data_IF_746560603514
#
_entry.id   IF_746560603514
#
_cell.length_a   1.000
_cell.length_b   1.000
_cell.length_c   1.000
_cell.angle_alpha   90.00
_cell.angle_beta   90.00
_cell.angle_gamma   90.00
#
_symmetry.space_group_name_H-M   'P 1'
#
loop_
_entity.id
_entity.type
_entity.pdbx_description
1 polymer ?
#
# COMPACT_ATOMS: atom_id res chain seq x y z
N UNK A 1 78.85 -26.21 -49.87
CA UNK A 1 78.83 -27.05 -50.84
C UNK A 1 77.21 -27.43 -50.62
N UNK A 2 76.41 -27.63 -52.08
CA UNK A 2 75.18 -28.35 -52.33
C UNK A 2 73.88 -27.94 -51.05
N UNK A 3 72.48 -27.49 -52.12
CA UNK A 3 71.75 -27.14 -52.36
C UNK A 3 70.88 -28.05 -52.44
N UNK A 4 69.49 -28.22 -52.37
CA UNK A 4 68.34 -28.15 -52.70
C UNK A 4 67.12 -28.30 -52.27
N UNK A 5 66.55 -27.10 -52.34
CA UNK A 5 64.91 -27.28 -53.29
C UNK A 5 64.07 -27.77 -52.22
N UNK A 6 62.97 -26.64 -52.21
CA UNK A 6 61.50 -26.22 -52.31
C UNK A 6 61.01 -27.54 -52.44
N UNK A 7 59.12 -27.19 -51.84
CA UNK A 7 58.13 -27.37 -52.46
C UNK A 7 57.14 -26.65 -51.28
N UNK A 8 56.37 -25.70 -52.01
CA UNK A 8 55.23 -24.83 -52.19
C UNK A 8 54.42 -26.38 -52.10
N UNK A 9 53.43 -25.55 -50.55
CA UNK A 9 51.74 -26.42 -50.56
C UNK A 9 51.05 -25.56 -50.51
N UNK A 10 50.08 -24.83 -51.09
CA UNK A 10 49.08 -24.30 -51.07
C UNK A 10 48.19 -24.76 -50.29
N UNK A 11 47.48 -24.18 -48.99
CA UNK A 11 46.44 -25.19 -48.00
C UNK A 11 45.62 -23.79 -47.81
N UNK A 12 44.49 -23.34 -48.78
CA UNK A 12 43.27 -22.86 -48.93
C UNK A 12 42.66 -22.91 -47.17
N UNK A 13 42.78 -22.52 -45.92
CA UNK A 13 41.56 -22.60 -44.70
C UNK A 13 40.41 -21.53 -44.99
N UNK A 14 39.92 -22.10 -45.22
CA UNK A 14 38.46 -21.21 -44.94
C UNK A 14 37.87 -20.82 -43.86
N UNK A 15 38.38 -19.21 -43.75
CA UNK A 15 37.83 -18.71 -42.53
C UNK A 15 35.93 -19.16 -42.38
N UNK A 16 35.57 -19.43 -41.75
CA UNK A 16 34.28 -19.74 -40.66
C UNK A 16 33.95 -18.95 -39.91
N UNK A 17 33.40 -17.41 -40.14
CA UNK A 17 33.08 -16.71 -39.29
C UNK A 17 31.75 -17.36 -38.27
N UNK A 18 31.74 -18.02 -37.15
CA UNK A 18 30.66 -18.15 -36.59
C UNK A 18 30.34 -16.53 -36.11
N UNK A 19 28.57 -16.33 -36.49
CA UNK A 19 27.98 -15.64 -35.85
C UNK A 19 27.20 -15.37 -34.64
N UNK A 20 27.62 -15.00 -33.84
CA UNK A 20 27.42 -15.70 -32.33
C UNK A 20 26.33 -14.48 -32.31
N UNK A 21 24.63 -15.39 -32.58
CA UNK A 21 23.85 -14.56 -32.35
C UNK A 21 23.34 -14.40 -30.51
N UNK A 22 24.29 -13.77 -30.01
CA UNK A 22 23.67 -12.89 -28.92
C UNK A 22 22.33 -13.03 -28.42
N UNK A 23 21.58 -13.89 -28.12
CA UNK A 23 20.24 -13.58 -27.32
C UNK A 23 20.51 -13.03 -25.81
N UNK A 24 20.38 -11.39 -26.50
CA UNK A 24 19.73 -10.67 -25.14
C UNK A 24 18.01 -11.30 -24.25
N UNK A 25 18.55 -11.07 -23.09
CA UNK A 25 17.73 -11.71 -22.29
C UNK A 25 16.75 -10.14 -22.82
N UNK A 26 15.53 -10.29 -22.85
CA UNK A 26 14.87 -9.19 -22.37
C UNK A 26 14.56 -9.51 -21.20
N UNK A 27 15.21 -8.53 -20.88
CA UNK A 27 14.57 -7.77 -19.35
C UNK A 27 12.80 -7.25 -19.56
N UNK A 28 12.09 -8.37 -18.99
CA UNK A 28 10.81 -7.81 -18.74
C UNK A 28 11.18 -7.29 -17.47
N UNK A 29 11.00 -5.68 -17.69
CA UNK A 29 10.62 -4.48 -16.60
C UNK A 29 9.55 -4.91 -16.06
N UNK A 30 8.97 -5.86 -15.47
CA UNK A 30 7.55 -6.11 -14.54
C UNK A 30 6.93 -4.62 -13.85
N UNK A 31 6.93 -3.74 -14.53
CA UNK A 31 6.04 -2.53 -14.48
C UNK A 31 5.45 -2.89 -13.22
N UNK A 32 5.46 -2.31 -12.13
CA UNK A 32 4.43 -2.69 -11.11
C UNK A 32 3.69 -1.47 -10.87
N UNK A 33 2.54 -1.67 -11.15
CA UNK A 33 1.01 -0.93 -11.73
C UNK A 33 1.16 0.33 -10.57
N UNK A 34 1.63 1.57 -10.58
CA UNK A 34 1.61 1.89 -9.64
C UNK A 34 -0.49 2.09 -9.30
N UNK A 35 -0.70 1.69 -7.86
CA UNK A 35 -2.05 1.81 -7.81
C UNK A 35 -2.56 2.99 -8.17
N UNK A 36 -4.11 3.18 -8.72
CA UNK A 36 -4.58 4.23 -9.13
C UNK A 36 -5.81 4.74 -8.60
N UNK A 37 -5.84 5.77 -7.45
CA UNK A 37 -7.46 5.60 -7.25
C UNK A 37 -7.88 7.09 -7.83
N UNK A 38 -8.61 7.03 -7.30
CA UNK A 38 -10.04 7.73 -8.16
C UNK A 38 -9.93 9.39 -7.62
N UNK A 39 -9.57 9.49 -6.40
CA UNK A 39 -9.23 10.94 -5.66
C UNK A 39 -7.68 10.88 -5.65
N UNK A 40 -7.25 11.77 -6.54
CA UNK A 40 -5.42 11.95 -6.24
C UNK A 40 -5.15 13.32 -6.50
N UNK A 41 -4.87 14.02 -5.39
CA UNK A 41 -4.07 15.32 -5.29
C UNK A 41 -2.53 15.25 -4.78
N UNK A 42 -2.11 15.59 -5.54
CA UNK A 42 -0.68 16.53 -5.46
C UNK A 42 -0.04 16.46 -3.73
N UNK A 43 1.16 16.46 -3.26
CA UNK A 43 1.66 16.60 -2.15
C UNK A 43 0.94 17.58 -1.46
N UNK A 44 1.55 19.15 -2.49
CA UNK A 44 1.07 20.33 -2.11
C UNK A 44 -0.44 20.82 -1.65
N UNK A 45 -1.60 20.09 -2.85
CA UNK A 45 -2.98 20.07 -2.79
C UNK A 45 -3.30 19.15 -1.45
N UNK A 46 -2.70 18.22 -1.26
CA UNK A 46 -3.20 17.33 -0.24
C UNK A 46 -3.22 18.41 1.55
N UNK A 47 -1.64 18.89 1.80
CA UNK A 47 -1.38 19.88 2.88
C UNK A 47 -2.22 20.99 2.97
N UNK A 48 -2.96 21.40 1.33
CA UNK A 48 -3.75 22.42 2.07
C UNK A 48 -5.32 22.37 2.21
N UNK A 49 -5.23 20.83 1.87
CA UNK A 49 -6.60 20.19 2.43
C UNK A 49 -7.10 19.35 3.85
N UNK A 50 -5.57 19.21 4.30
CA UNK A 50 -5.59 18.56 5.75
C UNK A 50 -4.46 19.21 6.78
N UNK A 51 -5.00 18.85 8.04
CA UNK A 51 -4.10 19.08 9.21
C UNK A 51 -3.02 18.46 9.14
N UNK A 52 -2.36 19.30 9.62
CA UNK A 52 -0.53 18.64 9.78
C UNK A 52 -0.92 16.95 10.05
N UNK A 53 -1.30 16.94 11.58
CA UNK A 53 -1.47 16.16 12.15
C UNK A 53 -2.49 14.88 11.10
N UNK A 54 -2.95 15.25 10.14
CA UNK A 54 -4.23 14.53 9.27
C UNK A 54 -2.87 14.09 8.56
N UNK A 55 -2.08 14.80 7.20
CA UNK A 55 -1.20 14.34 6.95
C UNK A 55 -0.07 13.38 7.14
N UNK A 56 0.14 14.44 8.25
CA UNK A 56 1.35 12.60 8.10
C UNK A 56 1.03 11.63 9.11
N UNK A 57 -0.13 10.91 9.08
CA UNK A 57 -1.34 9.96 9.31
C UNK A 57 -1.55 9.76 7.80
N UNK A 58 -2.44 9.98 7.31
CA UNK A 58 -2.86 9.57 5.81
C UNK A 58 -1.94 9.49 4.67
N UNK A 59 -0.85 10.49 4.66
CA UNK A 59 0.10 10.81 3.35
C UNK A 59 1.34 9.87 3.98
N UNK A 60 1.72 10.18 4.80
CA UNK A 60 3.12 9.59 5.50
C UNK A 60 3.10 8.09 6.08
N UNK A 61 2.01 7.44 6.33
CA UNK A 61 1.87 6.36 7.39
C UNK A 61 2.26 6.61 8.92
N UNK A 62 1.93 7.85 9.21
CA UNK A 62 2.37 7.92 10.65
C UNK A 62 1.04 7.03 11.50
N UNK A 63 1.26 7.20 12.67
CA UNK A 63 0.25 6.97 13.40
C UNK A 63 0.42 7.73 14.77
N UNK A 64 -0.99 8.21 15.15
CA UNK A 64 -1.94 8.68 16.15
C UNK A 64 -1.14 8.36 17.90
N UNK A 65 -1.11 9.29 18.71
CA UNK A 65 -1.03 8.02 20.16
C UNK A 65 -1.89 7.46 20.38
N UNK A 66 -1.69 6.23 20.76
CA UNK A 66 -2.86 5.27 21.92
C UNK A 66 -3.57 6.38 22.67
N UNK A 67 -4.88 6.37 22.52
CA UNK A 67 -6.02 7.02 23.43
C UNK A 67 -6.26 8.52 23.18
N UNK A 68 -5.67 9.29 22.43
CA UNK A 68 -5.47 10.39 21.75
C UNK A 68 -6.75 11.09 21.28
N UNK A 69 -7.53 9.87 20.43
CA UNK A 69 -8.65 10.60 19.59
C UNK A 69 -9.50 10.47 20.47
N UNK A 70 -10.79 11.60 20.20
CA UNK A 70 -12.05 11.54 20.58
C UNK A 70 -12.86 10.23 19.95
N UNK A 71 -12.72 9.87 18.90
CA UNK A 71 -13.33 8.67 18.04
C UNK A 71 -13.30 7.37 19.10
N UNK A 72 -12.58 6.95 19.71
CA UNK A 72 -12.59 6.04 20.81
C UNK A 72 -14.21 5.89 21.26
N UNK A 73 -14.50 7.34 22.53
CA UNK A 73 -15.54 7.29 23.04
C UNK A 73 -16.51 7.64 22.20
N UNK A 74 -16.88 7.58 21.05
CA UNK A 74 -17.37 7.54 20.26
C UNK A 74 -18.47 6.48 19.64
N UNK A 75 -19.76 6.66 20.53
CA UNK A 75 -20.74 5.58 20.22
C UNK A 75 -22.19 5.91 19.62
N UNK A 76 -22.36 6.58 19.53
CA UNK A 76 -23.57 7.00 18.39
C UNK A 76 -23.45 6.37 17.52
N UNK A 77 -24.83 6.36 17.12
CA UNK A 77 -25.12 5.52 15.64
C UNK A 77 -24.72 6.28 14.34
N UNK A 78 -24.47 6.08 13.25
CA UNK A 78 -23.50 6.82 12.25
C UNK A 78 -22.74 5.91 11.34
N UNK A 79 -21.83 7.14 10.91
CA UNK A 79 -20.67 6.14 10.05
C UNK A 79 -19.29 6.75 10.14
N UNK A 80 -18.41 6.25 10.07
CA UNK A 80 -16.56 7.00 10.15
C UNK A 80 -16.31 6.65 8.60
N UNK A 81 -16.16 8.18 8.08
CA UNK A 81 -15.77 8.59 6.84
C UNK A 81 -14.03 8.99 6.70
N UNK A 82 -13.35 8.63 5.70
CA UNK A 82 -11.80 9.12 4.99
C UNK A 82 -12.01 10.31 5.56
N UNK A 83 -11.43 11.06 6.62
CA UNK A 83 -10.83 12.17 6.81
C UNK A 83 -9.97 13.52 4.90
N UNK A 84 -10.11 12.43 4.50
CA UNK A 84 -9.14 12.98 3.43
C UNK A 84 -10.06 12.96 1.82
N UNK A 85 -11.07 12.57 2.04
CA UNK A 85 -11.73 12.26 0.76
C UNK A 85 -13.42 12.06 0.94
N UNK A 86 -13.69 11.65 2.01
CA UNK A 86 -15.30 11.63 3.03
C UNK A 86 -15.72 10.44 2.22
N UNK A 87 -15.04 9.39 1.86
CA UNK A 87 -15.26 8.09 1.71
C UNK A 87 -15.82 7.35 3.38
N UNK A 88 -17.35 6.85 2.78
CA UNK A 88 -17.75 5.86 4.24
C UNK A 88 -16.73 4.62 4.30
N UNK A 89 -16.44 4.92 5.26
CA UNK A 89 -15.00 3.64 5.41
C UNK A 89 -15.94 2.14 7.11
N UNK A 90 -16.99 3.02 7.88
CA UNK A 90 -17.15 1.83 8.87
C UNK A 90 -18.47 2.16 9.56
N UNK A 91 -19.36 1.31 9.55
CA UNK A 91 -20.03 1.72 10.32
C UNK A 91 -20.21 1.40 12.12
N UNK A 92 -20.66 2.15 12.64
CA UNK A 92 -20.82 2.09 13.92
C UNK A 92 -21.25 0.99 15.06
N UNK A 93 -22.20 0.49 13.60
CA UNK A 93 -22.57 -1.22 14.21
C UNK A 93 -21.53 -1.80 14.51
N UNK A 94 -20.12 -2.08 13.82
CA UNK A 94 -19.32 -2.60 13.47
C UNK A 94 -17.70 -2.30 14.30
N UNK A 95 -18.51 -0.74 15.18
CA UNK A 95 -17.14 -0.63 16.24
C UNK A 95 -17.67 -1.41 17.62
N UNK A 96 -15.84 -1.61 18.06
CA UNK A 96 -15.99 -2.10 19.52
C UNK A 96 -15.09 -1.51 20.08
N UNK A 97 -14.77 -2.11 21.32
CA UNK A 97 -13.41 -1.31 22.14
C UNK A 97 -12.72 -2.74 22.14
N UNK A 98 -11.19 -1.90 22.03
CA UNK A 98 -10.32 -3.37 21.56
C UNK A 98 -9.19 -3.29 22.87
N UNK A 99 -9.83 -1.90 23.64
CA UNK A 99 -8.33 -1.29 24.75
C UNK A 99 -7.17 -1.79 24.50
N UNK A 100 -6.98 -1.66 22.79
CA UNK A 100 -5.72 -0.91 21.93
C UNK A 100 -5.14 0.99 22.58
N UNK A 101 -5.79 1.79 22.56
CA UNK A 101 -6.11 3.03 22.32
C UNK A 101 -6.33 3.42 20.97
N UNK A 102 -7.48 2.65 20.24
CA UNK A 102 -7.22 3.10 18.77
C UNK A 102 -8.54 2.81 18.40
N UNK A 103 -9.66 3.99 17.70
CA UNK A 103 -11.04 3.26 17.67
C UNK A 103 -11.05 1.79 16.26
N UNK A 104 -11.75 0.77 16.65
CA UNK A 104 -11.76 -0.57 16.49
C UNK A 104 -12.80 -1.35 15.59
N UNK A 105 -13.11 -2.09 14.67
CA UNK A 105 -13.70 -1.96 14.04
C UNK A 105 -13.37 -3.63 13.43
N UNK A 106 -14.59 -4.92 13.39
CA UNK A 106 -14.55 -6.32 12.85
C UNK A 106 -14.85 -6.25 11.82
N UNK A 107 -15.38 -4.62 10.91
CA UNK A 107 -15.47 -4.91 9.63
C UNK A 107 -15.32 -3.81 8.56
N UNK A 108 -15.06 -3.55 8.32
CA UNK A 108 -15.84 -2.27 6.69
C UNK A 108 -16.57 -2.42 5.91
N UNK A 109 -16.96 -0.51 6.10
CA UNK A 109 -18.22 -0.93 4.72
C UNK A 109 -17.92 -1.86 3.48
N UNK A 110 -18.61 -2.02 2.67
CA UNK A 110 -18.02 -3.09 1.15
C UNK A 110 -17.34 -2.39 0.29
N UNK A 111 -16.31 -2.90 -0.12
CA UNK A 111 -15.47 -2.03 -0.91
C UNK A 111 -14.89 -0.45 -0.24
N UNK A 112 -14.62 -0.44 0.98
CA UNK A 112 -14.82 1.27 1.44
C UNK A 112 -13.31 1.47 1.94
N UNK A 113 -12.56 -0.01 1.67
CA UNK A 113 -10.94 -0.24 2.29
C UNK A 113 -10.23 -1.12 1.17
N UNK A 114 -9.30 -0.64 1.08
CA UNK A 114 -7.94 -1.85 0.56
C UNK A 114 -7.43 -1.86 1.71
N UNK A 115 -6.18 -3.24 1.20
CA UNK A 115 -5.12 -3.61 2.20
C UNK A 115 -3.79 -3.69 1.59
N UNK A 116 -2.79 -3.65 2.26
CA UNK A 116 -1.21 -4.00 1.43
C UNK A 116 -0.57 -4.85 2.14
N UNK A 117 0.42 -5.37 1.95
CA UNK A 117 1.68 -5.36 3.22
C UNK A 117 2.41 -4.78 3.54
N UNK A 118 2.37 -4.19 4.78
CA UNK A 118 3.68 -3.67 5.60
C UNK A 118 4.58 -4.03 6.03
N UNK A 119 5.71 -3.51 5.82
CA UNK A 119 7.25 -4.60 6.43
C UNK A 119 8.14 -3.88 6.87
N UNK A 120 7.39 -2.65 7.49
CA UNK A 120 8.20 -1.49 7.99
C UNK A 120 8.78 -2.31 9.88
N UNK A 121 9.62 -0.95 10.10
CA UNK A 121 9.98 -1.73 11.39
C UNK A 121 9.97 -3.21 11.70
N UNK A 122 10.58 -3.72 11.05
CA UNK A 122 10.99 -5.27 11.04
C UNK A 122 9.94 -5.99 11.31
N UNK A 123 8.45 -5.66 10.63
CA UNK A 123 7.37 -6.92 11.21
C UNK A 123 6.47 -6.86 9.98
N UNK A 124 5.64 -7.86 9.71
CA UNK A 124 5.05 -8.04 8.70
C UNK A 124 3.72 -7.74 9.19
N UNK A 125 3.05 -6.66 8.93
CA UNK A 125 1.46 -6.24 8.82
C UNK A 125 0.45 -5.70 7.70
N UNK A 126 -0.67 -6.25 7.94
CA UNK A 126 -1.43 -5.89 6.75
C UNK A 126 -1.90 -4.31 7.07
N UNK A 127 -1.30 -3.46 6.16
CA UNK A 127 -1.73 -1.87 6.27
C UNK A 127 -3.21 -1.57 5.94
N UNK A 128 -4.05 -1.15 6.06
CA UNK A 128 -5.74 -0.59 5.62
C UNK A 128 -5.56 0.76 5.24
N UNK A 129 -5.87 1.05 4.00
CA UNK A 129 -5.74 2.02 3.52
C UNK A 129 -7.49 2.56 2.50
N UNK A 130 -7.62 4.08 2.82
CA UNK A 130 -8.86 4.15 2.00
C UNK A 130 -8.91 3.78 0.32
N UNK A 131 -9.71 2.74 -0.22
CA UNK A 131 -9.78 2.48 -1.73
C UNK A 131 -9.55 3.81 -2.20
N UNK A 132 -10.78 4.84 -2.06
CA UNK A 132 -10.70 5.69 -3.25
C UNK A 132 -9.70 6.66 -2.92
N UNK A 133 -8.79 7.13 -2.04
CA UNK A 133 -7.87 7.85 -2.28
C UNK A 133 -6.24 7.59 -1.61
N UNK A 134 -5.99 6.22 -1.69
CA UNK A 134 -5.57 5.64 -1.19
C UNK A 134 -4.25 6.29 0.43
N UNK A 135 -5.40 7.12 0.81
CA UNK A 135 -4.95 7.43 2.34
C UNK A 135 -4.78 6.42 3.24
N UNK A 136 -3.52 6.22 4.41
CA UNK A 136 -3.62 5.34 5.04
C UNK A 136 -4.15 5.61 6.35
N UNK A 137 -5.27 4.72 7.18
CA UNK A 137 -5.93 4.34 7.98
C UNK A 137 -5.63 3.73 9.71
N UNK A 138 -4.73 2.90 9.13
CA UNK A 138 -4.33 1.61 10.01
C UNK A 138 -4.10 0.54 9.68
N UNK A 139 -4.05 -0.36 10.94
CA UNK A 139 -3.67 -1.71 10.35
C UNK A 139 -4.65 -2.89 10.62
N UNK A 140 -4.92 -3.83 9.84
CA UNK A 140 -5.94 -5.16 10.42
C UNK A 140 -5.31 -6.34 10.57
N UNK A 141 -5.67 -7.14 11.87
CA UNK A 141 -5.49 -7.82 12.30
C UNK A 141 -6.10 -8.93 12.62
N UNK A 142 -6.17 -10.25 13.20
CA UNK A 142 -6.29 -11.61 13.06
C UNK A 142 -7.07 -11.64 14.69
N UNK A 143 -6.71 -11.14 15.66
CA UNK A 143 -7.25 -11.17 16.82
C UNK A 143 -8.86 -10.47 17.34
N UNK A 144 -9.48 -10.05 16.18
CA UNK A 144 -11.05 -9.49 16.29
C UNK A 144 -12.21 -10.42 17.14
N UNK A 145 -12.93 -9.86 17.41
CA UNK A 145 -14.68 -10.61 17.49
C UNK A 145 -14.88 -11.02 16.29
N UNK A 146 -15.98 -12.20 16.70
CA UNK A 146 -16.82 -12.80 16.21
C UNK A 146 -17.93 -11.40 15.33
N UNK A 147 -18.39 -11.77 14.33
CA UNK A 147 -18.21 -12.85 13.07
C UNK A 147 -16.85 -13.16 12.03
N UNK A 148 -15.69 -11.91 12.23
CA UNK A 148 -14.90 -11.88 11.05
C UNK A 148 -13.78 -12.63 11.97
N UNK A 149 -13.89 -12.39 13.44
CA UNK A 149 -12.09 -12.36 14.15
C UNK A 149 -11.44 -11.53 13.42
N UNK A 150 -11.32 -10.70 12.69
CA UNK A 150 -10.73 -9.09 12.64
C UNK A 150 -10.95 -8.00 13.87
N UNK A 151 -9.97 -7.21 13.69
CA UNK A 151 -9.68 -6.15 14.48
C UNK A 151 -9.00 -5.24 13.24
N UNK A 152 -9.76 -4.01 12.66
CA UNK A 152 -9.60 -2.95 12.09
C UNK A 152 -9.21 -2.05 12.83
N UNK A 153 -7.86 -1.82 12.91
CA UNK A 153 -6.98 -0.82 14.15
C UNK A 153 -6.68 0.12 13.74
N UNK A 154 -7.56 1.48 13.64
CA UNK A 154 -7.51 2.94 12.86
C UNK A 154 -7.53 4.08 13.39
N UNK A 155 -6.55 4.73 13.23
CA UNK A 155 -5.97 6.45 13.27
C UNK A 155 -7.10 7.14 13.62
N UNK A 156 -7.83 7.43 14.58
CA UNK A 156 -8.94 8.27 14.31
C UNK A 156 -9.22 9.79 13.58
N UNK A 157 -7.62 10.25 13.96
CA UNK A 157 -7.35 11.51 12.98
C UNK A 157 -7.51 11.41 11.84
N UNK A 158 -7.04 9.87 11.51
CA UNK A 158 -7.87 9.47 9.90
C UNK A 158 -9.12 9.88 9.43
N UNK A 159 -10.18 9.92 10.47
CA UNK A 159 -11.53 9.34 10.10
C UNK A 159 -11.89 10.79 10.64
N UNK A 160 -13.56 10.98 10.01
CA UNK A 160 -14.29 12.06 10.73
C UNK A 160 -16.04 10.83 10.91
N UNK A 161 -16.71 11.47 11.89
CA UNK A 161 -17.35 10.90 12.41
C UNK A 161 -18.71 11.82 11.77
N UNK A 162 -19.81 10.83 11.54
CA UNK A 162 -21.27 11.62 10.71
C UNK A 162 -22.48 10.97 11.57
N UNK A 163 -22.91 11.42 12.59
CA UNK A 163 -24.72 10.50 13.00
C UNK A 163 -25.17 10.79 12.09
N UNK A 164 -25.85 9.42 12.23
CA UNK A 164 -27.10 8.88 11.80
C UNK A 164 -28.44 10.17 11.85
N UNK A 165 -29.11 10.67 11.32
CA UNK A 165 -30.13 11.46 11.55
C UNK A 165 -31.32 10.89 11.92
N UNK A 166 -31.92 11.36 13.16
CA UNK A 166 -33.26 10.74 13.73
C UNK A 166 -33.77 10.43 13.05
#
# INVERSE_FOLDING_TARGET
>A
MMINRRYFILGGGALSVAYAVGLLPALFSRSVMAESFAVNYTAEQWRQRLSASQYAVLREEGTEPPYSSPLNEEHRDGQFACAGCQQALFSSHTKFDSHTGWPSFWQPLEQAVATRKDRTLGMVREEVHCSRCGGHLGHVFDDGPQPTGLRYCMNGIAMLFTPSSA
#
